data_IF_000932389204
#
_entry.id   IF_000932389204
#
_cell.length_a   1.000
_cell.length_b   1.000
_cell.length_c   1.000
_cell.angle_alpha   90.00
_cell.angle_beta   90.00
_cell.angle_gamma   90.00
#
_symmetry.space_group_name_H-M   'P 1'
#
loop_
_entity.id
_entity.type
_entity.pdbx_description
1 polymer ?
#
# COMPACT_ATOMS: atom_id res chain seq x y z
N UNK A 1 -0.35 2.23 28.51
CA UNK A 1 -0.49 2.20 26.93
C UNK A 1 -0.14 3.58 26.43
N UNK A 2 0.98 4.01 25.46
CA UNK A 2 1.14 4.63 25.05
C UNK A 2 -0.25 4.89 23.61
N UNK A 3 -1.29 5.48 23.59
CA UNK A 3 -2.06 5.71 22.68
C UNK A 3 -0.97 6.44 21.34
N UNK A 4 -1.12 6.31 20.16
CA UNK A 4 -0.07 6.83 19.13
C UNK A 4 -1.76 7.64 18.26
N UNK A 5 -1.34 8.78 17.96
CA UNK A 5 -2.20 9.11 16.93
C UNK A 5 -1.18 9.55 15.47
N UNK A 6 -2.17 9.63 14.88
CA UNK A 6 -1.76 10.30 13.49
C UNK A 6 -1.51 11.68 13.61
N UNK A 7 -0.27 12.54 13.20
CA UNK A 7 -0.54 13.61 13.56
C UNK A 7 0.05 14.71 12.03
N UNK A 8 -0.85 15.15 11.38
CA UNK A 8 -0.60 16.07 10.46
C UNK A 8 0.90 16.83 10.54
N UNK A 9 2.10 16.78 10.04
CA UNK A 9 3.18 17.57 10.04
C UNK A 9 3.83 18.03 9.00
N UNK A 10 3.74 19.03 8.26
CA UNK A 10 3.82 19.07 7.57
C UNK A 10 5.78 20.06 7.10
N UNK A 11 6.64 20.14 7.99
CA UNK A 11 7.61 20.06 8.34
C UNK A 11 8.68 19.14 8.33
N UNK A 12 8.42 17.85 8.41
CA UNK A 12 9.51 16.73 8.66
C UNK A 12 8.69 15.29 7.73
N UNK A 13 9.66 14.92 7.16
CA UNK A 13 10.05 13.76 6.68
C UNK A 13 10.81 12.86 7.26
N UNK A 14 10.26 11.57 7.66
CA UNK A 14 11.30 10.52 8.73
C UNK A 14 11.52 9.60 7.53
N UNK A 15 13.06 9.24 7.28
CA UNK A 15 13.24 8.40 6.36
C UNK A 15 13.30 6.60 7.80
N UNK A 16 14.07 7.61 8.51
CA UNK A 16 14.81 6.10 9.52
C UNK A 16 13.93 5.59 10.30
N UNK A 17 12.24 5.36 10.20
CA UNK A 17 11.59 4.47 10.76
C UNK A 17 11.22 3.14 10.04
N UNK A 18 11.62 2.19 11.41
CA UNK A 18 11.32 1.17 11.18
C UNK A 18 10.07 0.14 10.91
N UNK A 19 9.07 0.27 11.51
CA UNK A 19 7.85 0.29 11.67
C UNK A 19 6.64 1.30 12.28
N UNK A 20 5.58 1.21 11.19
CA UNK A 20 4.58 2.34 11.73
C UNK A 20 3.67 1.65 12.67
N UNK A 21 3.15 2.81 13.71
CA UNK A 21 2.20 2.29 14.40
C UNK A 21 1.00 2.14 14.04
N UNK A 22 0.53 2.32 12.85
CA UNK A 22 -0.87 1.72 12.28
C UNK A 22 -0.43 1.36 11.25
N UNK A 23 -1.32 -0.16 11.08
CA UNK A 23 -1.11 -0.59 9.78
C UNK A 23 -1.98 0.07 8.59
N UNK A 24 -1.25 0.00 7.41
CA UNK A 24 -2.08 0.68 5.95
C UNK A 24 -3.40 -0.25 5.75
N UNK A 25 -3.62 -1.37 6.29
CA UNK A 25 -4.88 -2.17 5.83
C UNK A 25 -5.85 -1.71 6.29
N UNK A 26 -5.42 -0.69 7.32
CA UNK A 26 -6.94 0.42 7.73
C UNK A 26 -7.53 1.37 7.38
N UNK A 27 -6.78 1.60 5.45
CA UNK A 27 -7.00 2.44 4.82
C UNK A 27 -7.92 1.90 3.80
N UNK A 28 -7.69 0.21 3.33
CA UNK A 28 -8.53 -0.86 2.53
C UNK A 28 -9.61 -1.27 3.25
N UNK A 29 -9.48 -1.70 4.53
CA UNK A 29 -10.53 -1.94 5.60
C UNK A 29 -10.74 -1.27 6.73
N UNK A 30 -11.20 -0.50 6.65
CA UNK A 30 -11.75 0.23 7.90
C UNK A 30 -12.50 -0.11 9.03
N UNK A 31 -12.58 0.08 10.25
CA UNK A 31 -13.30 -0.40 11.16
C UNK A 31 -14.63 -0.09 11.05
N UNK A 32 -15.37 1.13 10.35
CA UNK A 32 -16.25 2.01 10.37
C UNK A 32 -16.47 2.26 8.56
N UNK A 33 -17.63 1.66 8.42
CA UNK A 33 -18.00 2.22 7.04
C UNK A 33 -19.52 2.51 6.50
N UNK A 34 -19.77 3.21 5.87
CA UNK A 34 -21.18 3.64 5.26
C UNK A 34 -21.51 2.72 3.90
N UNK A 35 -22.02 1.11 4.36
CA UNK A 35 -22.58 0.65 2.84
C UNK A 35 -23.73 1.20 1.95
N UNK A 36 -24.67 1.74 2.46
CA UNK A 36 -25.93 1.84 2.10
C UNK A 36 -26.39 3.68 2.61
N UNK A 37 -27.32 4.02 1.69
CA UNK A 37 -28.12 5.56 2.37
C UNK A 37 -29.55 5.00 2.05
N UNK A 38 -30.21 4.75 3.34
CA UNK A 38 -31.71 4.84 3.17
C UNK A 38 -32.92 5.77 3.14
N UNK A 39 -33.23 6.41 1.97
CA UNK A 39 -33.95 6.94 2.22
C UNK A 39 -35.93 7.10 1.88
N UNK A 40 -36.45 7.34 2.67
CA UNK A 40 -37.68 7.19 2.67
C UNK A 40 -38.67 8.23 2.38
N UNK A 41 -39.16 8.80 1.72
CA UNK A 41 -39.87 9.17 1.06
C UNK A 41 -41.89 8.37 1.15
N UNK A 42 -42.88 9.08 1.95
CA UNK A 42 -43.84 8.56 2.19
C UNK A 42 -43.91 6.84 2.53
N UNK A 43 -44.26 6.18 1.49
CA UNK A 43 -44.54 4.61 1.28
C UNK A 43 -43.45 4.57 0.18
N UNK A 44 -42.43 5.12 0.00
CA UNK A 44 -41.59 4.44 -1.23
C UNK A 44 -39.85 4.79 -0.62
N UNK A 45 -39.31 4.13 -0.78
CA UNK A 45 -38.01 3.40 0.27
C UNK A 45 -37.01 3.03 -1.18
N UNK A 46 -35.90 4.19 -0.75
CA UNK A 46 -34.96 4.58 -1.84
C UNK A 46 -33.71 3.96 -1.25
N UNK A 47 -32.94 2.90 -2.01
CA UNK A 47 -31.59 2.13 -1.52
C UNK A 47 -30.52 2.89 -2.35
N UNK A 48 -29.67 3.69 -1.87
CA UNK A 48 -28.60 4.07 -2.65
C UNK A 48 -27.09 3.56 -1.82
N UNK A 49 -26.36 2.67 -2.77
CA UNK A 49 -25.27 2.76 -2.54
C UNK A 49 -24.50 3.28 -2.43
N UNK A 50 -23.30 3.51 -1.54
CA UNK A 50 -21.93 4.77 -1.31
C UNK A 50 -20.94 4.14 -1.50
N UNK A 51 -20.34 3.85 -2.40
CA UNK A 51 -18.69 3.60 -2.72
C UNK A 51 -17.63 4.42 -2.28
N UNK A 52 -17.15 3.97 -1.76
CA UNK A 52 -15.72 5.50 -1.73
C UNK A 52 -15.57 5.47 -2.61
N UNK A 53 -14.70 7.13 -2.80
CA UNK A 53 -14.44 8.35 -3.86
C UNK A 53 -13.48 8.28 -3.38
N UNK A 54 -12.64 8.64 -4.36
CA UNK A 54 -11.35 9.54 -4.80
C UNK A 54 -10.03 8.75 -4.77
N UNK A 55 -8.72 9.20 -5.11
CA UNK A 55 -7.93 8.77 -5.25
C UNK A 55 -7.13 8.79 -4.12
N UNK A 56 -6.07 7.45 -3.34
CA UNK A 56 -5.57 7.93 -2.31
C UNK A 56 -4.19 7.54 -3.08
N UNK A 57 -2.90 7.74 -1.42
CA UNK A 57 -1.69 7.54 -2.08
C UNK A 57 -1.06 7.05 -0.59
N UNK A 58 -0.46 6.25 -0.38
CA UNK A 58 -0.15 5.58 0.42
C UNK A 58 1.89 5.47 0.28
N UNK A 59 2.33 5.94 1.21
CA UNK A 59 3.36 6.51 1.22
C UNK A 59 4.66 5.74 1.91
N UNK A 60 5.57 5.22 1.72
CA UNK A 60 6.72 4.63 2.62
C UNK A 60 6.18 3.50 3.30
N UNK A 61 5.34 2.90 2.28
CA UNK A 61 4.86 1.55 3.00
C UNK A 61 6.02 0.64 2.96
N UNK A 62 6.25 -0.21 4.10
CA UNK A 62 7.37 -1.43 3.77
C UNK A 62 6.87 -2.80 3.56
N UNK A 63 7.69 -3.23 2.52
CA UNK A 63 7.89 -4.70 2.15
C UNK A 63 6.55 -5.46 2.83
N UNK A 64 6.68 -5.96 4.19
CA UNK A 64 5.78 -6.63 5.09
C UNK A 64 4.35 -6.21 4.88
N UNK A 65 3.88 -4.99 5.13
CA UNK A 65 2.75 -4.57 5.09
C UNK A 65 2.24 -4.57 3.88
N UNK A 66 3.26 -4.36 2.18
CA UNK A 66 2.44 -4.23 0.92
C UNK A 66 1.66 -5.99 0.87
N UNK A 67 2.93 -7.09 1.48
CA UNK A 67 2.62 -8.55 1.11
C UNK A 67 1.18 -8.59 1.84
N UNK A 68 1.18 -7.70 3.35
CA UNK A 68 0.00 -7.88 4.41
C UNK A 68 -1.48 -7.82 3.38
N UNK A 69 -0.95 -6.34 2.47
CA UNK A 69 -2.19 -6.35 1.80
C UNK A 69 -2.89 -6.73 0.60
N UNK A 70 -1.76 -7.79 -0.05
CA UNK A 70 -1.78 -8.41 -0.77
C UNK A 70 -2.38 -10.21 -0.06
N UNK A 71 -2.53 -10.39 1.13
CA UNK A 71 -3.18 -11.17 1.58
C UNK A 71 -4.53 -10.57 1.87
N UNK A 72 -5.10 -9.34 1.95
CA UNK A 72 -6.19 -9.08 1.52
C UNK A 72 -7.16 -9.38 0.23
N UNK A 73 -6.45 -8.77 -0.54
CA UNK A 73 -6.67 -8.99 -1.74
C UNK A 73 -6.97 -10.61 -2.17
N UNK A 74 -6.54 -11.03 -1.70
CA UNK A 74 -6.61 -12.59 -1.83
C UNK A 74 -8.19 -13.07 -0.71
N UNK A 75 -8.08 -12.75 -0.06
CA UNK A 75 -10.24 -12.44 0.59
C UNK A 75 -10.68 -11.68 0.15
N UNK A 76 -11.07 -10.61 -0.51
CA UNK A 76 -11.89 -9.92 -0.60
C UNK A 76 -11.77 -9.44 -2.02
N UNK A 77 -11.06 -10.17 -2.89
CA UNK A 77 -10.83 -9.94 -4.51
C UNK A 77 -10.86 -11.54 -4.95
N UNK A 78 -10.29 -12.17 -4.78
CA UNK A 78 -10.28 -13.45 -5.42
C UNK A 78 -11.17 -14.59 -5.20
N UNK A 79 -12.42 -14.35 -4.43
CA UNK A 79 -13.46 -14.93 -4.24
C UNK A 79 -14.77 -14.22 -4.32
N UNK A 80 -16.26 -14.78 -5.28
CA UNK A 80 -16.80 -14.63 -5.16
C UNK A 80 -17.90 -15.11 -3.77
N UNK A 81 -18.70 -13.56 -3.63
CA UNK A 81 -18.86 -12.87 -4.67
C UNK A 81 -17.59 -11.24 -3.87
N UNK A 82 -17.23 -10.76 -4.70
CA UNK A 82 -16.21 -9.73 -4.95
C UNK A 82 -16.69 -8.43 -4.04
N UNK A 83 -16.05 -8.02 -3.06
CA UNK A 83 -16.25 -6.85 -1.98
C UNK A 83 -15.98 -5.94 -2.72
N UNK A 84 -16.95 -4.94 -3.24
CA UNK A 84 -16.71 -3.69 -3.94
C UNK A 84 -16.55 -2.88 -3.35
N UNK A 85 -16.51 -2.43 -2.33
CA UNK A 85 -15.86 -1.41 -1.28
C UNK A 85 -14.26 -1.79 -1.01
N UNK A 86 -13.97 -2.88 -1.26
CA UNK A 86 -12.31 -3.40 -0.83
C UNK A 86 -12.13 -2.98 -2.62
N UNK A 87 -12.87 -3.33 -3.17
CA UNK A 87 -11.80 -3.50 -4.70
C UNK A 87 -11.98 -1.67 -4.92
N UNK A 88 -13.02 -0.96 -5.03
CA UNK A 88 -13.00 0.41 -4.87
C UNK A 88 -11.90 0.92 -4.52
N UNK A 89 -11.49 0.94 -2.95
CA UNK A 89 -10.39 1.42 -2.41
C UNK A 89 -9.23 1.14 -3.32
N UNK A 90 -9.64 0.12 -3.55
CA UNK A 90 -7.61 -0.91 -4.13
C UNK A 90 -6.92 -0.66 -5.63
N UNK A 91 -8.03 -0.55 -6.15
CA UNK A 91 -7.95 0.64 -7.34
C UNK A 91 -7.44 1.65 -7.38
N UNK A 92 -8.29 2.88 -6.79
CA UNK A 92 -8.20 4.30 -6.10
C UNK A 92 -6.94 4.20 -5.26
N UNK A 93 -6.37 3.30 -5.01
CA UNK A 93 -4.39 3.28 -3.95
C UNK A 93 -3.57 3.25 -4.75
N UNK A 94 -2.80 4.25 -4.52
CA UNK A 94 -1.38 4.31 -5.08
C UNK A 94 -0.43 3.97 -3.87
N UNK A 95 0.35 2.60 -4.11
CA UNK A 95 0.92 2.17 -3.11
C UNK A 95 2.62 2.60 -3.51
N UNK A 96 2.83 3.28 -2.84
CA UNK A 96 4.61 3.58 -2.91
C UNK A 96 5.43 2.62 -1.86
N UNK A 97 6.35 2.12 -1.87
CA UNK A 97 6.36 1.23 -0.80
C UNK A 97 8.33 1.89 -0.70
N UNK A 98 8.58 1.57 0.26
CA UNK A 98 10.41 2.19 0.70
C UNK A 98 10.96 0.71 1.31
N UNK A 99 12.42 0.74 0.87
CA UNK A 99 12.84 -0.63 0.84
C UNK A 99 13.24 -0.35 2.30
N UNK A 100 13.87 -1.43 2.99
CA UNK A 100 14.52 -1.87 4.32
C UNK A 100 15.67 -1.70 4.51
N UNK A 101 16.56 -0.44 4.78
CA UNK A 101 18.02 -0.85 4.92
C UNK A 101 18.18 -1.41 6.61
N UNK A 102 17.75 -1.38 7.80
CA UNK A 102 17.60 -1.67 8.53
C UNK A 102 16.81 -3.01 8.97
N UNK A 103 16.61 -3.91 9.79
CA UNK A 103 15.66 -4.99 10.21
C UNK A 103 16.20 -5.01 11.59
N UNK A 104 14.35 -4.82 11.88
CA UNK A 104 14.30 -5.22 13.39
C UNK A 104 14.21 -6.45 14.11
N UNK A 105 14.83 -5.92 15.36
CA UNK A 105 14.83 -7.69 16.42
C UNK A 105 13.32 -8.60 15.86
N UNK A 106 12.38 -7.74 15.43
CA UNK A 106 11.08 -8.53 15.40
C UNK A 106 10.60 -8.53 13.98
N UNK A 107 11.47 -8.46 13.27
CA UNK A 107 11.62 -9.12 11.53
C UNK A 107 11.82 -10.14 10.94
N UNK A 108 10.78 -11.02 10.54
CA UNK A 108 10.77 -12.39 9.82
C UNK A 108 10.05 -12.43 8.44
N UNK A 109 10.59 -11.49 8.13
CA UNK A 109 9.68 -11.20 5.98
C UNK A 109 10.97 -12.36 5.38
N UNK A 110 12.40 -12.61 5.82
CA UNK A 110 12.94 -13.58 4.80
C UNK A 110 12.25 -15.18 5.16
N UNK A 111 11.58 -15.12 6.35
CA UNK A 111 11.02 -16.33 6.69
C UNK A 111 10.30 -17.07 6.48
N UNK A 112 9.18 -15.55 5.91
CA UNK A 112 7.98 -15.69 5.11
C UNK A 112 8.02 -15.92 3.27
N UNK A 113 9.39 -15.79 2.88
CA UNK A 113 9.80 -15.75 1.38
C UNK A 113 9.33 -14.56 1.16
N UNK A 114 9.73 -13.55 1.68
CA UNK A 114 9.71 -12.33 1.05
C UNK A 114 11.35 -11.81 1.15
N UNK A 115 11.52 -10.38 1.04
CA UNK A 115 13.12 -9.77 1.27
C UNK A 115 12.54 -8.26 1.88
N UNK A 116 13.55 -7.62 2.62
CA UNK A 116 13.32 -6.27 3.28
C UNK A 116 13.31 -5.36 1.75
N UNK A 117 13.34 -5.77 0.23
CA UNK A 117 13.49 -5.00 -0.82
C UNK A 117 12.10 -5.60 -1.85
N UNK A 118 11.27 -6.66 -1.16
CA UNK A 118 10.45 -6.93 -2.11
C UNK A 118 9.50 -6.18 -2.60
N UNK A 119 8.90 -5.78 -4.08
CA UNK A 119 8.51 -5.01 -4.72
C UNK A 119 6.91 -5.86 -4.25
N UNK A 120 6.59 -6.64 -3.59
CA UNK A 120 5.17 -7.63 -4.19
C UNK A 120 3.81 -6.69 -3.67
N UNK A 121 3.24 -6.35 -4.27
CA UNK A 121 2.04 -5.76 -4.01
C UNK A 121 2.33 -3.96 -4.15
N UNK A 122 3.32 -3.49 -3.95
CA UNK A 122 3.61 -2.33 -4.67
C UNK A 122 3.08 -1.62 -6.20
N UNK A 123 2.80 -0.16 -5.91
CA UNK A 123 3.15 0.47 -7.41
C UNK A 123 4.45 0.83 -7.61
N UNK A 124 4.93 1.26 -6.64
CA UNK A 124 6.61 2.27 -7.34
C UNK A 124 7.12 1.76 -5.38
N UNK A 125 8.47 1.30 -5.69
CA UNK A 125 9.25 1.03 -4.65
C UNK A 125 10.43 2.25 -4.66
N UNK A 126 10.59 2.73 -3.62
CA UNK A 126 11.84 3.83 -3.35
C UNK A 126 12.66 2.87 -2.45
N UNK A 127 13.88 2.79 -3.31
CA UNK A 127 15.47 2.18 -2.71
C UNK A 127 16.44 3.37 -2.22
N UNK A 128 16.77 3.08 -1.21
CA UNK A 128 17.88 4.30 -0.52
C UNK A 128 19.20 4.08 -1.51
N UNK A 129 19.43 4.87 -1.80
CA UNK A 129 21.24 5.36 -2.71
C UNK A 129 21.85 6.30 -1.74
N UNK A 130 23.16 6.39 -2.06
CA UNK A 130 24.06 6.81 -1.39
C UNK A 130 23.89 8.92 -1.24
N UNK A 131 23.18 8.90 -3.20
CA UNK A 131 22.35 10.13 -3.23
C UNK A 131 21.18 10.67 -2.89
N UNK A 132 20.39 10.01 -2.58
CA UNK A 132 19.00 9.59 -2.40
C UNK A 132 17.85 8.26 -2.41
N UNK A 133 17.48 8.30 -3.42
CA UNK A 133 16.46 7.38 -3.52
C UNK A 133 16.41 7.43 -5.45
N UNK A 134 16.93 5.76 -5.45
CA UNK A 134 15.88 4.86 -6.82
C UNK A 134 14.53 4.99 -6.76
N UNK A 135 13.89 5.24 -7.65
CA UNK A 135 12.59 4.97 -7.71
C UNK A 135 12.19 4.08 -8.75
N UNK A 136 11.62 3.35 -8.67
CA UNK A 136 10.92 2.03 -9.33
C UNK A 136 9.65 1.62 -9.84
N UNK A 137 8.67 1.80 -11.06
CA UNK A 137 7.58 1.57 -11.06
C UNK A 137 7.36 -0.18 -11.35
N UNK A 138 6.37 -0.64 -10.88
CA UNK A 138 6.01 -2.24 -10.94
C UNK A 138 4.93 -2.44 -11.10
N UNK A 139 3.96 -1.56 -11.49
CA UNK A 139 2.80 -1.55 -11.97
C UNK A 139 2.08 -0.41 -12.90
N UNK A 140 1.30 -0.87 -14.04
CA UNK A 140 0.96 0.30 -14.52
C UNK A 140 0.38 1.78 -14.06
N UNK A 141 -0.56 1.17 -13.03
CA UNK A 141 -0.30 2.55 -12.02
C UNK A 141 0.59 3.49 -11.57
N UNK A 142 1.60 2.75 -11.02
CA UNK A 142 3.09 3.60 -10.40
C UNK A 142 3.38 4.42 -11.90
N UNK A 143 4.01 3.81 -13.09
CA UNK A 143 4.57 3.83 -14.52
C UNK A 143 3.40 5.57 -14.20
N UNK A 144 2.18 5.44 -14.65
CA UNK A 144 1.53 6.72 -14.70
C UNK A 144 1.69 7.67 -13.72
N UNK A 145 1.69 7.26 -12.23
CA UNK A 145 1.88 8.27 -11.55
C UNK A 145 3.35 8.75 -11.63
N UNK A 146 4.02 7.87 -12.20
CA UNK A 146 5.36 8.89 -11.62
C UNK A 146 5.39 9.59 -13.25
N UNK A 147 4.83 9.06 -14.19
CA UNK A 147 4.67 10.32 -15.48
C UNK A 147 4.06 11.55 -15.40
N UNK A 148 3.01 11.57 -14.62
CA UNK A 148 2.19 12.73 -13.86
C UNK A 148 3.04 13.61 -13.47
N UNK A 149 4.22 13.31 -12.32
CA UNK A 149 5.22 14.02 -11.74
C UNK A 149 6.29 14.58 -12.57
N UNK A 150 6.23 13.93 -14.07
CA UNK A 150 7.00 14.67 -14.99
C UNK A 150 8.59 13.96 -14.80
N UNK A 151 8.94 12.61 -14.49
CA UNK A 151 10.14 11.67 -14.13
C UNK A 151 10.13 11.15 -14.95
N UNK A 152 11.12 11.46 -16.29
CA UNK A 152 11.43 10.30 -16.65
C UNK A 152 11.87 8.59 -16.24
N UNK A 153 10.79 7.66 -16.43
CA UNK A 153 10.96 6.20 -16.19
C UNK A 153 12.29 5.74 -17.45
N UNK A 154 13.31 5.31 -17.23
CA UNK A 154 13.50 4.18 -18.07
C UNK A 154 12.92 3.04 -17.29
N UNK A 155 12.65 2.35 -18.54
CA UNK A 155 11.76 1.00 -18.46
C UNK A 155 12.51 0.00 -18.20
N UNK A 156 13.01 -0.63 -16.52
CA UNK A 156 13.43 -1.25 -16.22
C UNK A 156 12.49 -2.65 -16.45
N UNK A 157 12.82 -3.31 -17.17
CA UNK A 157 12.40 -5.22 -17.11
C UNK A 157 11.67 -5.38 -15.93
N UNK A 158 11.18 -6.13 -16.06
CA UNK A 158 9.85 -6.73 -14.25
C UNK A 158 11.36 -7.85 -13.71
N UNK A 159 11.36 -7.18 -12.96
CA UNK A 159 12.50 -7.83 -11.74
C UNK A 159 11.65 -8.72 -11.96
N UNK A 160 12.65 -10.44 -11.79
CA UNK A 160 11.96 -11.84 -11.69
C UNK A 160 12.01 -11.59 -10.26
N UNK A 161 11.38 -12.08 -9.21
CA UNK A 161 11.19 -11.77 -7.65
C UNK A 161 12.15 -12.71 -7.22
N UNK A 162 12.45 -13.58 -8.04
CA UNK A 162 13.49 -15.03 -7.37
C UNK A 162 14.71 -14.02 -7.13
N UNK A 163 15.41 -13.27 -7.64
CA UNK A 163 16.69 -12.82 -7.70
C UNK A 163 16.90 -12.15 -6.15
N UNK A 164 16.32 -12.47 -5.16
CA UNK A 164 16.28 -12.38 -3.75
C UNK A 164 18.28 -12.00 -3.66
N UNK A 165 18.35 -10.80 -3.10
CA UNK A 165 19.45 -10.55 -2.47
C UNK A 165 20.17 -12.03 -1.46
N UNK A 166 21.73 -12.76 -1.90
CA UNK A 166 21.71 -13.75 -0.55
C UNK A 166 22.07 -13.33 0.86
N UNK A 167 21.53 -12.95 1.50
CA UNK A 167 21.34 -12.28 2.59
C UNK A 167 22.38 -13.38 3.79
N UNK A 168 23.34 -13.44 4.56
CA UNK A 168 24.20 -14.22 5.14
C UNK A 168 23.36 -15.14 6.21
N UNK A 169 22.84 -16.07 6.87
CA UNK A 169 22.48 -16.65 7.68
C UNK A 169 22.94 -16.57 9.36
#
# INVERSE_FOLDING_TARGET
VSLYRPVEDSTHVVWDYIRPTLSAKEAFFPATERLLTIKKTGQDIELNQTLPEGQQVIFGLRPCDARGILALDAVFLDKEPVDSYYQERRQNTTLIGLACEELGETCFCTTMGSAPNDPSGMDIMLTPVDSGFELQAYSDKGTLFLGDLGLQIEKIAPVNPQSAIDFPQ
#
